data_IF_333313927050
#
_entry.id   IF_333313927050
#
_cell.length_a   1.000
_cell.length_b   1.000
_cell.length_c   1.000
_cell.angle_alpha   90.00
_cell.angle_beta   90.00
_cell.angle_gamma   90.00
#
_symmetry.space_group_name_H-M   'P 1'
#
loop_
_entity.id
_entity.type
_entity.pdbx_description
1 polymer ?
#
# COMPACT_ATOMS: atom_id res chain seq x y z
N UNK A 1 14.95 0.61 17.20
CA UNK A 1 14.30 1.72 17.75
C UNK A 1 15.67 2.39 18.61
N UNK A 2 16.77 2.93 17.19
CA UNK A 2 17.52 3.62 17.19
C UNK A 2 18.46 4.20 15.91
N UNK A 3 18.75 5.59 15.38
CA UNK A 3 18.89 6.19 14.49
C UNK A 3 18.26 7.29 14.39
N UNK A 4 18.88 8.75 13.60
CA UNK A 4 18.22 9.71 13.59
C UNK A 4 17.28 10.09 13.03
N UNK A 5 15.75 10.19 13.82
CA UNK A 5 15.10 10.35 13.09
C UNK A 5 13.97 9.20 12.97
N UNK A 6 14.22 7.87 13.36
CA UNK A 6 13.64 6.71 13.29
C UNK A 6 12.17 6.38 13.10
N UNK A 7 11.63 7.75 13.75
CA UNK A 7 10.46 7.67 14.00
C UNK A 7 9.62 8.00 12.73
N UNK A 8 10.00 8.40 12.00
CA UNK A 8 9.37 8.85 9.95
C UNK A 8 9.70 7.80 9.29
N UNK A 9 10.37 6.50 10.01
CA UNK A 9 10.05 5.35 8.89
C UNK A 9 8.90 4.96 8.32
N UNK A 10 8.64 4.98 7.65
CA UNK A 10 7.18 4.39 7.54
C UNK A 10 7.33 2.58 7.06
N UNK A 11 6.49 2.06 8.12
CA UNK A 11 5.44 0.68 7.61
C UNK A 11 4.41 0.23 7.53
N UNK A 12 4.21 -0.91 6.84
CA UNK A 12 3.25 -1.75 6.59
C UNK A 12 2.92 -1.28 4.59
N UNK A 13 1.37 -1.72 4.33
CA UNK A 13 1.18 -1.16 2.82
C UNK A 13 0.89 0.28 2.66
N UNK A 14 1.92 0.79 1.87
CA UNK A 14 2.24 1.45 1.69
C UNK A 14 1.61 2.29 0.27
N UNK A 15 1.47 1.23 -0.77
CA UNK A 15 0.88 1.32 -1.98
C UNK A 15 1.75 1.83 -2.95
N UNK A 16 1.80 1.48 -4.30
CA UNK A 16 0.57 1.39 -4.94
C UNK A 16 0.03 -0.10 -4.90
N UNK A 17 -1.08 -0.81 -4.89
CA UNK A 17 -1.80 -1.91 -4.88
C UNK A 17 -2.36 -2.31 -6.01
N UNK A 18 -2.21 -3.30 -6.54
CA UNK A 18 -2.45 -3.57 -8.55
C UNK A 18 -3.02 -4.72 -8.69
N UNK A 19 -3.98 -4.94 -9.68
CA UNK A 19 -4.26 -6.10 -9.84
C UNK A 19 -4.31 -6.35 -11.75
N UNK A 20 -3.34 -7.50 -12.31
CA UNK A 20 -3.62 -7.13 -13.53
C UNK A 20 -4.34 -8.46 -14.23
N UNK A 21 -4.29 -8.61 -15.27
CA UNK A 21 -5.02 -9.47 -16.08
C UNK A 21 -6.66 -9.59 -15.89
N UNK A 22 -7.17 -8.79 -15.71
CA UNK A 22 -8.77 -8.43 -15.94
C UNK A 22 -8.94 -8.77 -17.57
N UNK A 23 -10.56 -8.72 -17.60
CA UNK A 23 -10.72 -8.04 -19.22
C UNK A 23 -10.68 -6.34 -19.25
N UNK A 24 -10.62 -5.76 -18.14
CA UNK A 24 -10.27 -4.26 -18.53
C UNK A 24 -8.58 -3.67 -18.28
N UNK A 25 -7.62 -5.04 -17.85
CA UNK A 25 -6.23 -4.69 -18.14
C UNK A 25 -5.69 -4.84 -16.79
N UNK A 26 -6.12 -3.43 -15.91
CA UNK A 26 -5.24 -3.75 -15.18
C UNK A 26 -6.22 -2.34 -13.77
N UNK A 27 -6.54 -2.89 -12.50
CA UNK A 27 -7.13 -2.09 -11.66
C UNK A 27 -6.28 -1.74 -10.73
N UNK A 28 -5.96 -1.02 -10.55
CA UNK A 28 -5.60 0.07 -8.56
C UNK A 28 -6.72 0.12 -7.86
N UNK A 29 -6.07 -0.66 -6.45
CA UNK A 29 -6.92 -0.98 -5.48
C UNK A 29 -6.47 -0.05 -4.31
N UNK A 30 -5.57 1.01 -4.85
CA UNK A 30 -5.08 1.87 -3.14
C UNK A 30 -5.86 2.80 -2.72
N UNK A 31 -7.05 2.90 -3.01
CA UNK A 31 -8.25 3.99 -2.98
C UNK A 31 -9.30 3.20 -2.99
N UNK A 32 -9.75 1.70 -2.67
CA UNK A 32 -10.50 1.18 -2.22
C UNK A 32 -10.87 1.01 -1.12
N UNK A 33 -11.78 0.79 -0.61
CA UNK A 33 -12.20 0.64 0.96
C UNK A 33 -11.53 -0.50 1.37
N UNK A 34 -10.37 -0.33 2.52
CA UNK A 34 -9.52 -0.96 3.27
C UNK A 34 -10.26 -1.49 4.63
N UNK A 35 -10.05 -2.56 5.24
CA UNK A 35 -10.36 -3.18 6.54
C UNK A 35 -9.39 -3.58 7.23
N UNK A 36 -9.03 -3.50 8.44
CA UNK A 36 -7.30 -3.67 9.34
C UNK A 36 -7.99 -4.52 10.29
N UNK A 37 -7.71 -5.26 10.82
CA UNK A 37 -7.55 -5.72 12.17
C UNK A 37 -6.76 -5.78 13.39
#
# INVERSE_FOLDING_TARGET
NVGNHFETWNAGVLGPVQLSGLNEGRRDLSWQKWSYK
#
